data_IF_522494648895
#
_entry.id   IF_522494648895
#
_cell.length_a   1.000
_cell.length_b   1.000
_cell.length_c   1.000
_cell.angle_alpha   90.00
_cell.angle_beta   90.00
_cell.angle_gamma   90.00
#
_symmetry.space_group_name_H-M   'P 1'
#
loop_
_entity.id
_entity.type
_entity.pdbx_description
1 polymer ?
#
# COMPACT_ATOMS: atom_id res chain seq x y z
N UNK A 1 -16.52 -3.24 7.53
CA UNK A 1 -15.27 -4.54 6.52
C UNK A 1 -14.73 -4.15 5.24
N UNK A 2 -13.18 -4.33 4.96
CA UNK A 2 -12.93 -3.77 3.57
C UNK A 2 -12.77 -4.60 2.43
N UNK A 3 -13.31 -4.66 1.41
CA UNK A 3 -12.99 -5.89 0.41
C UNK A 3 -12.04 -5.57 -0.60
N UNK A 4 -10.93 -6.13 -0.64
CA UNK A 4 -10.14 -6.01 -1.48
C UNK A 4 -10.30 -7.02 -2.93
N UNK A 5 -10.36 -6.37 -3.85
CA UNK A 5 -10.46 -6.85 -5.17
C UNK A 5 -9.43 -6.30 -6.45
N UNK A 6 -9.72 -6.87 -7.76
CA UNK A 6 -9.07 -6.53 -9.19
C UNK A 6 -7.25 -6.43 -8.86
N UNK A 7 -6.71 -5.59 -9.01
CA UNK A 7 -5.12 -5.30 -8.74
C UNK A 7 -4.35 -5.34 -7.78
N UNK A 8 -5.34 -4.35 -6.61
CA UNK A 8 -4.67 -4.91 -5.13
C UNK A 8 -4.60 -6.42 -4.64
N UNK A 9 -5.77 -7.47 -5.11
CA UNK A 9 -6.03 -8.18 -4.77
C UNK A 9 -4.94 -9.67 -5.45
N UNK A 10 -4.50 -8.99 -6.38
CA UNK A 10 -3.52 -9.72 -7.48
C UNK A 10 -2.15 -9.41 -6.57
N UNK A 11 -1.78 -8.07 -6.61
CA UNK A 11 -0.76 -7.87 -5.80
C UNK A 11 -0.75 -8.06 -4.68
N UNK A 12 -1.28 -8.38 -3.55
CA UNK A 12 -1.47 -9.15 -2.20
C UNK A 12 -1.69 -10.26 -2.17
N UNK A 13 -2.43 -10.75 -2.67
CA UNK A 13 -2.42 -12.23 -2.47
C UNK A 13 -1.92 -13.49 -3.77
N UNK A 14 -1.85 -12.67 -4.49
CA UNK A 14 -0.63 -14.02 -6.68
C UNK A 14 0.50 -13.54 -6.13
N UNK A 15 1.03 -12.24 -6.05
CA UNK A 15 2.12 -11.77 -6.41
C UNK A 15 2.78 -11.67 -4.79
N UNK A 16 2.62 -11.40 -3.93
CA UNK A 16 2.91 -11.43 -2.38
C UNK A 16 3.06 -12.44 -1.72
N UNK A 17 1.85 -13.46 -1.90
CA UNK A 17 1.21 -14.60 -1.86
C UNK A 17 1.08 -14.53 0.17
N UNK A 18 0.48 -13.37 0.27
CA UNK A 18 0.11 -13.28 1.61
C UNK A 18 -0.71 -14.68 2.61
N UNK A 19 0.05 -14.90 3.39
CA UNK A 19 -0.63 -15.82 4.43
C UNK A 19 -2.23 -15.57 5.48
N UNK A 20 -2.94 -16.43 5.39
CA UNK A 20 -4.60 -16.00 6.19
C UNK A 20 -4.10 -15.81 7.15
N UNK A 21 -3.18 -15.93 8.26
CA UNK A 21 -3.06 -16.04 9.56
C UNK A 21 -2.19 -14.89 9.90
N UNK A 22 -1.80 -13.89 8.53
CA UNK A 22 -1.03 -12.44 8.97
C UNK A 22 -1.57 -11.87 9.19
N UNK A 23 -1.60 -10.79 10.15
CA UNK A 23 -2.29 -9.43 10.08
C UNK A 23 -1.81 -8.35 8.75
N UNK A 24 -2.44 -7.60 8.46
CA UNK A 24 -2.20 -6.57 7.34
C UNK A 24 -2.37 -5.26 7.68
N UNK A 25 -1.44 -4.64 7.78
CA UNK A 25 -1.31 -3.00 8.24
C UNK A 25 -1.30 -2.10 6.22
N UNK A 26 -1.98 -1.17 6.79
CA UNK A 26 -2.95 -0.71 5.21
C UNK A 26 -2.63 0.56 5.77
N UNK A 27 -2.56 1.70 4.51
CA UNK A 27 -2.73 2.98 4.60
C UNK A 27 -4.00 3.72 3.85
N UNK A 28 -4.56 4.48 3.85
CA UNK A 28 -5.40 5.53 3.25
C UNK A 28 -5.27 6.24 2.20
N UNK A 29 -4.03 6.74 2.47
CA UNK A 29 -2.83 7.80 1.86
C UNK A 29 -3.60 9.48 2.05
N UNK A 30 -4.87 9.55 3.24
CA UNK A 30 -5.46 10.83 3.42
C UNK A 30 -5.12 11.24 4.75
N UNK A 31 -4.92 9.80 5.75
CA UNK A 31 -4.16 10.69 6.97
C UNK A 31 -2.92 9.83 7.14
N UNK A 32 -2.62 10.05 8.68
CA UNK A 32 -1.40 9.74 9.38
C UNK A 32 -1.56 8.79 9.54
N UNK A 33 -2.37 7.77 9.70
CA UNK A 33 -3.01 6.54 10.12
C UNK A 33 -2.34 5.13 9.80
N UNK A 34 -1.87 3.96 10.44
CA UNK A 34 -2.10 2.80 9.86
C UNK A 34 -2.53 2.30 10.63
N UNK A 35 -3.64 1.11 9.35
CA UNK A 35 -4.74 0.44 9.83
C UNK A 35 -4.51 -0.93 9.75
N UNK A 36 -4.50 -1.73 11.06
CA UNK A 36 -3.90 -2.87 10.63
C UNK A 36 -5.42 -3.89 10.66
N UNK A 37 -5.44 -4.98 10.05
CA UNK A 37 -6.15 -5.44 9.13
C UNK A 37 -6.24 -6.90 9.90
N UNK A 38 -7.15 -8.04 9.87
CA UNK A 38 -7.17 -9.55 10.13
C UNK A 38 -8.33 -9.83 9.14
N UNK A 39 -7.67 -11.11 8.73
CA UNK A 39 -8.23 -11.39 7.03
C UNK A 39 -9.72 -12.41 7.76
N UNK A 40 -10.55 -12.17 7.17
CA UNK A 40 -11.65 -11.97 7.92
C UNK A 40 -12.53 -13.69 6.76
N UNK A 41 -12.33 -13.60 5.00
CA UNK A 41 -12.41 -14.41 4.28
C UNK A 41 -11.71 -14.06 3.60
N UNK A 42 -11.36 -15.11 2.45
CA UNK A 42 -10.06 -15.17 1.66
C UNK A 42 -11.05 -16.06 0.52
N UNK A 43 -11.24 -15.52 -0.84
CA UNK A 43 -12.14 -16.49 -1.75
C UNK A 43 -10.46 -16.47 -2.93
N UNK A 44 -11.25 -16.93 -4.01
CA UNK A 44 -10.07 -16.82 -5.29
C UNK A 44 -10.10 -15.41 -6.10
N UNK A 45 -10.54 -14.48 -5.90
CA UNK A 45 -11.34 -13.30 -7.00
C UNK A 45 -11.05 -11.78 -6.16
N UNK A 46 -11.33 -12.20 -4.33
CA UNK A 46 -11.38 -10.97 -3.54
C UNK A 46 -10.82 -12.04 -2.09
N UNK A 47 -10.57 -10.43 -1.56
CA UNK A 47 -10.54 -10.82 -0.09
C UNK A 47 -11.14 -9.78 1.11
N UNK A 48 -12.27 -10.25 2.05
CA UNK A 48 -12.58 -9.73 3.32
C UNK A 48 -11.65 -9.53 4.13
N UNK A 49 -11.24 -8.20 4.65
CA UNK A 49 -10.63 -7.76 5.67
C UNK A 49 -11.36 -6.70 6.59
N UNK A 50 -10.82 -7.31 7.64
CA UNK A 50 -12.09 -6.53 9.08
C UNK A 50 -10.88 -5.77 10.31
N UNK A 51 -11.29 -4.80 10.34
CA UNK A 51 -10.05 -3.53 11.05
C UNK A 51 -10.02 -4.05 12.65
N UNK A 52 -8.82 -4.34 12.95
CA UNK A 52 -8.88 -5.12 14.34
C UNK A 52 -7.95 -3.29 15.24
N UNK A 53 -7.34 -2.11 14.44
CA UNK A 53 -6.58 -1.25 15.59
C UNK A 53 -6.39 -0.72 14.12
N UNK A 54 -6.06 0.50 14.84
CA UNK A 54 -5.43 1.94 14.13
C UNK A 54 -4.31 2.52 15.10
N UNK A 55 -3.05 2.72 14.25
CA UNK A 55 -2.12 3.55 14.91
C UNK A 55 -1.78 4.55 13.97
N UNK A 56 -1.56 6.04 15.09
CA UNK A 56 -0.98 7.31 14.21
C UNK A 56 0.60 7.17 13.94
N UNK A 57 1.10 7.14 12.96
CA UNK A 57 2.21 6.95 12.49
C UNK A 57 2.23 7.47 11.67
N UNK A 58 2.72 8.51 11.49
CA UNK A 58 2.95 9.48 10.72
C UNK A 58 4.59 9.82 10.51
N UNK A 59 4.79 9.29 8.61
CA UNK A 59 5.91 9.34 8.65
C UNK A 59 5.87 10.05 7.19
N UNK A 60 6.06 11.50 7.86
CA UNK A 60 6.62 12.58 6.47
C UNK A 60 7.87 12.87 6.43
N UNK A 61 8.23 13.36 5.04
CA UNK A 61 9.05 14.05 5.39
C UNK A 61 9.44 15.24 5.77
N UNK A 62 10.84 15.64 6.47
CA UNK A 62 10.87 17.24 7.19
C UNK A 62 10.61 18.22 6.95
N UNK A 63 10.60 18.06 4.95
CA UNK A 63 10.71 19.11 4.16
C UNK A 63 9.87 19.23 2.78
N UNK A 64 8.94 19.94 2.49
CA UNK A 64 8.62 19.68 1.33
C UNK A 64 9.23 20.15 0.14
N UNK A 65 9.44 19.10 -0.86
CA UNK A 65 10.01 19.04 -2.04
C UNK A 65 9.08 19.27 -3.35
N UNK A 66 9.44 20.38 -4.36
CA UNK A 66 9.33 19.98 -6.15
C UNK A 66 10.10 19.63 -6.53
N UNK A 67 9.83 18.63 -7.01
CA UNK A 67 10.34 17.88 -8.18
C UNK A 67 10.07 18.80 -9.36
N UNK A 68 11.23 19.12 -10.29
CA UNK A 68 11.15 19.51 -11.68
C UNK A 68 12.05 18.89 -12.03
N UNK A 69 11.30 17.92 -13.19
CA UNK A 69 12.34 17.02 -13.61
C UNK A 69 12.27 17.32 -15.57
N UNK A 70 13.74 17.11 -16.06
CA UNK A 70 13.70 17.48 -17.87
C UNK A 70 12.70 16.25 -18.24
N UNK A 71 12.55 16.69 -19.64
CA UNK A 71 12.41 15.35 -20.41
C UNK A 71 13.19 14.64 -20.74
N UNK A 72 13.12 13.55 -20.48
CA UNK A 72 14.01 12.13 -20.02
C UNK A 72 13.42 11.15 -20.52
N UNK A 73 13.90 9.81 -21.07
CA UNK A 73 13.63 8.54 -21.55
C UNK A 73 12.33 8.28 -20.12
N UNK A 74 11.50 7.71 -20.66
CA UNK A 74 10.58 6.54 -19.85
C UNK A 74 11.15 6.07 -18.68
N UNK A 75 12.32 5.15 -19.40
CA UNK A 75 13.25 4.05 -18.21
C UNK A 75 14.04 4.76 -17.38
N UNK A 76 14.15 5.60 -17.41
CA UNK A 76 15.02 6.76 -16.68
C UNK A 76 14.04 7.21 -15.43
N UNK A 77 13.04 7.38 -15.85
CA UNK A 77 11.56 7.64 -15.11
C UNK A 77 11.51 6.95 -13.94
N UNK A 78 11.10 5.40 -14.37
CA UNK A 78 10.70 4.28 -13.75
C UNK A 78 12.01 4.09 -12.81
N UNK A 79 12.87 4.10 -13.05
CA UNK A 79 14.20 4.03 -11.67
C UNK A 79 14.03 5.18 -10.72
N UNK A 80 13.79 6.31 -11.54
CA UNK A 80 14.45 7.98 -10.71
C UNK A 80 12.78 8.11 -9.28
N UNK A 81 11.87 7.95 -9.92
CA UNK A 81 10.55 7.85 -9.30
C UNK A 81 10.37 6.83 -7.48
N UNK A 82 10.77 5.69 -7.87
CA UNK A 82 10.89 4.66 -6.14
C UNK A 82 12.13 5.32 -5.54
N UNK A 83 12.95 5.62 -6.37
CA UNK A 83 14.27 6.05 -5.23
C UNK A 83 13.69 7.61 -4.70
N UNK A 84 13.31 8.40 -5.03
CA UNK A 84 12.48 9.82 -4.74
C UNK A 84 11.73 9.18 -3.17
N UNK A 85 11.22 8.02 -3.60
CA UNK A 85 10.10 7.66 -2.60
C UNK A 85 10.07 7.03 -1.61
N UNK A 86 11.56 6.90 -1.52
CA UNK A 86 12.85 6.41 -0.37
C UNK A 86 12.46 6.98 0.77
#
# INVERSE_FOLDING_TARGET
VLKIEGESYIHLYRSRRIKSASYLDLRNLKDGFLYTYEHAEITKKHALLKLVGARLLEVMANKKTHLILSVIEIKSIEKILPFLNQ
#
